data_IF_296420258972
#
_entry.id   IF_296420258972
#
_cell.length_a   1.000
_cell.length_b   1.000
_cell.length_c   1.000
_cell.angle_alpha   90.00
_cell.angle_beta   90.00
_cell.angle_gamma   90.00
#
_symmetry.space_group_name_H-M   'P 1'
#
loop_
_entity.id
_entity.type
_entity.pdbx_description
1 polymer ?
#
# COMPACT_ATOMS: atom_id res chain seq x y z
N UNK A 1 8.10 2.99 -11.05
CA UNK A 1 9.67 3.34 -12.01
C UNK A 1 10.65 3.49 -10.27
N UNK A 2 11.89 3.03 -10.35
CA UNK A 2 12.91 3.83 -9.70
C UNK A 2 13.83 4.50 -10.30
N UNK A 3 14.26 5.86 -9.99
CA UNK A 3 14.86 6.41 -10.45
C UNK A 3 16.11 6.78 -9.74
N UNK A 4 17.59 5.98 -10.25
CA UNK A 4 18.27 5.80 -9.59
C UNK A 4 19.74 6.95 -9.07
N UNK A 5 20.71 7.00 -8.11
CA UNK A 5 21.34 7.90 -8.04
C UNK A 5 23.00 7.07 -7.31
N UNK A 6 23.47 6.61 -8.64
CA UNK A 6 24.35 5.73 -8.25
C UNK A 6 26.02 6.04 -8.29
N UNK A 7 26.20 5.00 -6.74
CA UNK A 7 27.56 5.44 -6.30
C UNK A 7 28.82 5.31 -7.09
N UNK A 8 28.90 4.81 -8.05
CA UNK A 8 29.52 4.41 -9.12
C UNK A 8 29.60 5.97 -9.84
N UNK A 9 28.49 6.81 -10.20
CA UNK A 9 28.33 7.86 -11.18
C UNK A 9 29.11 9.20 -9.56
N UNK A 10 29.49 8.77 -8.74
CA UNK A 10 29.47 9.74 -7.47
C UNK A 10 30.23 11.30 -7.99
N UNK A 11 31.22 10.67 -9.14
CA UNK A 11 32.13 11.97 -9.75
C UNK A 11 31.29 13.02 -10.18
N UNK A 12 30.03 12.61 -10.78
CA UNK A 12 28.89 13.70 -11.68
C UNK A 12 27.97 14.36 -10.71
N UNK A 13 28.06 13.90 -9.39
CA UNK A 13 27.33 15.10 -8.38
C UNK A 13 28.24 16.15 -7.77
N UNK A 14 27.60 16.97 -7.26
CA UNK A 14 28.21 17.84 -6.60
C UNK A 14 28.71 17.40 -5.25
N UNK A 15 28.31 16.41 -4.81
CA UNK A 15 28.85 15.88 -3.52
C UNK A 15 28.41 14.37 -3.66
N UNK A 16 28.81 13.67 -2.79
CA UNK A 16 28.18 12.25 -2.04
C UNK A 16 27.84 12.06 -0.36
N UNK A 17 27.34 11.76 0.14
CA UNK A 17 26.00 11.72 -0.73
C UNK A 17 25.27 13.18 -1.47
N UNK A 18 24.39 12.91 -2.36
CA UNK A 18 23.74 13.75 -3.32
C UNK A 18 23.24 15.44 -2.62
N UNK A 19 23.71 16.56 -3.21
CA UNK A 19 23.56 17.68 -2.53
C UNK A 19 22.63 18.01 -2.60
N UNK A 20 21.64 19.07 -2.02
CA UNK A 20 20.18 19.82 -2.47
C UNK A 20 20.54 20.40 -4.28
N UNK A 21 21.40 20.69 -4.68
CA UNK A 21 21.31 20.91 -6.03
C UNK A 21 21.58 19.21 -7.05
N UNK A 22 21.43 18.81 -6.37
CA UNK A 22 21.60 17.48 -7.34
C UNK A 22 20.10 17.05 -6.78
N UNK A 23 19.52 16.88 -6.29
CA UNK A 23 18.41 16.29 -5.84
C UNK A 23 17.39 17.49 -7.09
N UNK A 24 17.78 19.27 -6.73
CA UNK A 24 16.88 20.12 -7.47
C UNK A 24 16.75 19.41 -9.10
N UNK A 25 18.26 19.30 -9.57
CA UNK A 25 18.63 19.05 -10.93
C UNK A 25 17.76 17.86 -11.62
N UNK A 26 17.66 16.51 -10.75
CA UNK A 26 16.87 15.23 -10.94
C UNK A 26 15.15 15.49 -10.81
N UNK A 27 15.04 16.33 -9.71
CA UNK A 27 13.78 16.82 -9.54
C UNK A 27 12.84 17.52 -10.94
N UNK A 28 13.72 18.45 -11.35
CA UNK A 28 13.22 19.67 -12.16
C UNK A 28 13.40 18.80 -13.45
N UNK A 29 14.35 17.76 -14.20
CA UNK A 29 13.96 16.93 -15.29
C UNK A 29 12.95 15.91 -14.93
N UNK A 30 12.61 15.40 -13.74
CA UNK A 30 11.74 14.54 -13.70
C UNK A 30 9.86 15.74 -13.79
N UNK A 31 9.67 16.69 -13.50
CA UNK A 31 8.80 17.53 -13.82
C UNK A 31 8.00 17.32 -15.27
N UNK A 32 8.58 16.91 -16.47
CA UNK A 32 8.67 16.40 -17.49
C UNK A 32 8.00 15.44 -18.00
N UNK A 33 8.10 14.46 -16.89
CA UNK A 33 7.42 13.10 -17.54
C UNK A 33 5.75 13.06 -16.49
N UNK A 34 5.77 14.18 -15.83
CA UNK A 34 4.11 14.00 -15.21
C UNK A 34 3.79 13.43 -13.77
N UNK A 35 4.37 13.13 -13.10
CA UNK A 35 3.87 11.38 -12.14
C UNK A 35 3.03 11.96 -11.49
N UNK A 36 2.34 11.01 -11.19
CA UNK A 36 1.14 10.95 -10.03
C UNK A 36 1.93 10.84 -8.49
N UNK A 37 2.65 10.18 -8.05
CA UNK A 37 3.34 10.44 -6.97
C UNK A 37 4.48 10.13 -7.05
N UNK A 38 5.44 11.14 -6.38
CA UNK A 38 6.96 11.15 -6.60
C UNK A 38 7.02 10.50 -4.96
N UNK A 39 8.04 9.28 -5.00
CA UNK A 39 8.47 8.71 -3.88
C UNK A 39 10.01 8.94 -3.38
N UNK A 40 10.25 9.73 -2.19
CA UNK A 40 11.93 9.70 -1.50
C UNK A 40 11.61 9.06 -0.03
N UNK A 41 12.09 7.65 -0.12
CA UNK A 41 12.42 7.09 1.12
C UNK A 41 13.77 7.53 2.05
N UNK A 42 14.65 7.72 1.44
CA UNK A 42 15.71 8.54 2.48
C UNK A 42 15.03 9.79 2.59
N UNK A 43 16.12 9.92 3.79
CA UNK A 43 15.77 11.21 4.81
C UNK A 43 16.72 12.48 4.15
N UNK A 44 15.61 13.23 3.26
CA UNK A 44 16.68 14.57 2.83
C UNK A 44 17.02 15.85 4.11
N UNK A 45 18.24 15.38 4.43
CA UNK A 45 18.86 16.28 5.64
C UNK A 45 20.17 16.49 5.53
N UNK A 46 20.75 17.38 5.79
CA UNK A 46 22.34 17.77 5.21
C UNK A 46 22.94 18.87 6.03
N UNK A 47 23.18 18.51 7.07
CA UNK A 47 23.68 18.83 8.29
C UNK A 47 23.93 20.80 7.78
N UNK A 48 24.84 21.35 7.40
CA UNK A 48 24.84 22.48 6.61
C UNK A 48 25.11 22.94 5.40
N UNK A 49 23.77 22.71 5.01
CA UNK A 49 23.77 23.18 3.82
C UNK A 49 23.70 24.48 3.30
N UNK A 50 23.41 25.31 1.91
CA UNK A 50 23.08 26.38 1.83
C UNK A 50 21.91 26.70 1.59
N UNK A 51 20.95 27.93 2.56
CA UNK A 51 19.75 27.78 2.39
C UNK A 51 19.30 27.81 1.23
N UNK A 52 20.02 28.67 0.10
CA UNK A 52 19.68 28.68 -1.36
C UNK A 52 19.37 27.42 -1.98
N UNK A 53 20.34 26.72 -2.08
CA UNK A 53 20.21 25.20 -2.59
C UNK A 53 18.75 24.56 -1.74
N UNK A 54 18.84 24.68 -0.39
CA UNK A 54 17.88 23.59 0.02
C UNK A 54 16.28 24.48 -0.40
N UNK A 55 16.71 25.75 -0.28
CA UNK A 55 14.90 26.69 -0.93
C UNK A 55 15.22 26.20 -2.93
N UNK A 56 15.97 25.56 -3.85
CA UNK A 56 15.68 25.82 -4.66
C UNK A 56 15.26 23.78 -4.77
N UNK A 57 15.73 23.16 -4.19
CA UNK A 57 15.41 22.15 -3.97
C UNK A 57 13.87 21.73 -3.79
N UNK A 58 13.52 22.42 -2.69
CA UNK A 58 12.30 22.62 -2.28
C UNK A 58 10.83 23.21 -3.15
N UNK A 59 11.46 24.28 -3.48
CA UNK A 59 10.67 24.80 -4.77
C UNK A 59 10.34 23.21 -6.23
N UNK A 60 11.34 22.76 -6.58
CA UNK A 60 11.31 21.77 -7.37
C UNK A 60 10.55 20.47 -6.83
N UNK A 61 10.07 20.41 -5.83
CA UNK A 61 9.07 19.64 -5.15
C UNK A 61 7.46 19.99 -5.62
N UNK A 62 7.38 21.33 -5.67
CA UNK A 62 6.21 22.07 -5.54
C UNK A 62 4.92 21.64 -6.93
N UNK A 63 5.71 21.58 -8.40
CA UNK A 63 4.88 21.04 -9.38
C UNK A 63 4.34 19.99 -9.43
N UNK A 64 4.90 18.78 -8.10
CA UNK A 64 4.27 17.68 -8.12
C UNK A 64 2.57 17.60 -7.83
N UNK A 65 1.87 16.54 -7.91
CA UNK A 65 0.98 16.64 -7.44
C UNK A 65 0.79 16.18 -6.17
N UNK A 66 1.99 15.17 -6.01
CA UNK A 66 2.15 14.24 -4.51
C UNK A 66 3.29 13.72 -4.19
N UNK A 67 3.99 14.69 -3.47
CA UNK A 67 5.58 14.00 -3.15
C UNK A 67 5.72 13.52 -1.86
N UNK A 68 5.89 12.15 -1.10
CA UNK A 68 6.45 11.23 0.21
C UNK A 68 7.93 11.82 0.26
N UNK A 69 8.53 11.47 1.27
CA UNK A 69 9.45 11.86 2.00
C UNK A 69 9.50 10.62 2.96
N UNK A 70 10.68 10.21 3.37
CA UNK A 70 10.76 9.39 4.23
C UNK A 70 11.65 10.34 5.54
N UNK A 71 10.94 10.21 7.22
CA UNK A 71 11.67 10.28 7.60
C UNK A 71 12.25 9.12 8.50
N UNK A 72 13.31 8.81 9.05
CA UNK A 72 13.96 7.79 9.72
C UNK A 72 13.97 7.74 10.83
N UNK A 73 13.30 6.46 11.20
CA UNK A 73 12.92 6.20 12.44
C UNK A 73 13.81 4.91 12.77
N UNK A 74 13.92 4.60 14.10
CA UNK A 74 14.16 3.16 15.00
C UNK A 74 13.37 2.48 15.82
N UNK A 75 13.09 1.45 15.74
CA UNK A 75 12.21 0.37 16.46
C UNK A 75 12.01 0.65 18.03
N UNK A 76 11.16 0.60 18.75
CA UNK A 76 11.67 0.91 19.99
C UNK A 76 12.21 -1.42 20.53
N UNK A 77 13.06 -1.11 21.27
CA UNK A 77 13.30 -1.97 22.14
C UNK A 77 12.74 -2.55 24.07
N UNK A 78 11.98 -1.02 24.06
CA UNK A 78 10.96 -1.41 25.15
C UNK A 78 9.52 -0.39 24.31
N UNK A 79 8.53 -1.22 24.27
CA UNK A 79 7.34 -0.73 24.00
C UNK A 79 6.58 -0.37 24.91
N UNK A 80 7.03 0.38 26.14
CA UNK A 80 6.05 1.13 26.55
C UNK A 80 6.85 2.56 27.13
N UNK A 81 8.22 2.69 26.24
CA UNK A 81 8.56 3.87 26.39
C UNK A 81 7.96 4.87 25.15
N UNK A 82 7.60 6.14 25.43
CA UNK A 82 7.20 7.07 24.55
C UNK A 82 7.72 7.42 23.33
N UNK A 83 7.53 7.39 22.36
CA UNK A 83 8.37 7.85 21.33
C UNK A 83 9.09 9.11 21.41
N UNK A 84 10.19 9.22 20.85
CA UNK A 84 10.71 10.50 20.58
C UNK A 84 10.85 10.95 18.91
N UNK A 85 9.43 12.06 18.81
CA UNK A 85 9.02 12.07 17.47
C UNK A 85 9.87 13.74 16.73
N UNK A 86 10.13 14.17 17.48
CA UNK A 86 11.12 15.46 17.85
C UNK A 86 10.09 16.61 17.26
N UNK A 87 9.23 16.51 17.46
CA UNK A 87 8.41 18.17 17.12
C UNK A 87 7.23 17.62 15.70
N UNK A 88 7.71 16.44 15.40
CA UNK A 88 6.58 15.94 13.97
C UNK A 88 5.67 15.48 14.21
N UNK A 89 4.65 15.51 16.03
CA UNK A 89 3.84 14.67 16.25
C UNK A 89 2.69 15.42 15.30
N UNK A 90 2.55 16.52 14.65
CA UNK A 90 0.87 16.73 14.18
C UNK A 90 1.27 17.04 12.54
N UNK A 91 2.51 16.34 12.38
CA UNK A 91 2.90 16.44 10.53
C UNK A 91 2.68 14.60 10.38
N UNK A 92 2.77 13.96 12.01
CA UNK A 92 2.32 12.46 10.70
C UNK A 92 0.77 12.01 11.17
N UNK A 93 0.21 11.78 9.77
CA UNK A 93 -1.01 11.18 9.89
C UNK A 93 -1.26 9.86 10.75
N UNK A 94 -2.42 9.56 11.00
CA UNK A 94 -2.89 8.74 11.85
C UNK A 94 -3.21 7.82 11.31
N UNK A 95 -3.97 5.99 11.10
CA UNK A 95 -4.59 5.43 10.67
C UNK A 95 -6.20 5.84 12.14
N UNK A 96 -7.19 5.47 11.06
CA UNK A 96 -8.53 6.14 12.32
C UNK A 96 -9.09 4.55 12.03
N UNK A 97 -9.11 3.47 11.10
CA UNK A 97 -9.89 2.34 10.85
C UNK A 97 -9.10 1.36 11.18
N UNK A 98 -8.69 0.82 12.39
CA UNK A 98 -7.88 0.20 12.83
C UNK A 98 -8.82 -0.86 13.29
N UNK A 99 -8.65 -2.61 13.32
CA UNK A 99 -9.15 -4.00 13.64
C UNK A 99 -8.12 -4.85 14.03
N UNK A 100 -8.43 -5.08 15.15
CA UNK A 100 -7.51 -6.46 15.78
C UNK A 100 -6.46 -6.28 17.02
N UNK A 101 -5.06 -6.69 16.55
CA UNK A 101 -3.94 -6.49 18.02
C UNK A 101 -3.08 -5.44 17.28
N UNK A 102 -3.24 -4.50 17.91
CA UNK A 102 -2.22 -3.53 17.61
C UNK A 102 -0.90 -3.83 18.09
N UNK A 103 -0.83 -4.28 19.41
CA UNK A 103 0.71 -4.63 19.82
C UNK A 103 1.39 -5.86 19.01
N UNK A 104 0.71 -6.30 17.99
CA UNK A 104 1.74 -7.06 16.87
C UNK A 104 2.53 -5.87 16.14
N UNK A 105 1.93 -4.98 16.25
CA UNK A 105 2.82 -3.82 15.27
C UNK A 105 4.17 -3.67 15.41
N UNK A 106 5.48 -3.14 14.60
CA UNK A 106 6.43 -2.69 15.41
C UNK A 106 6.00 -1.21 15.50
N UNK A 107 6.86 -1.18 17.14
CA UNK A 107 6.12 0.30 18.03
C UNK A 107 7.82 1.23 17.47
N UNK A 108 7.43 2.44 17.71
CA UNK A 108 8.28 3.34 17.14
C UNK A 108 8.98 3.30 18.39
N UNK A 109 10.26 3.93 18.72
CA UNK A 109 11.11 4.51 19.52
C UNK A 109 11.51 5.67 19.32
N UNK A 110 12.02 5.90 18.09
CA UNK A 110 12.56 7.29 18.31
C UNK A 110 12.78 7.34 16.48
N UNK A 111 12.46 9.02 16.19
CA UNK A 111 13.03 9.52 15.03
C UNK A 111 14.40 9.66 14.87
N UNK A 112 15.50 9.30 13.88
CA UNK A 112 16.52 9.72 14.19
C UNK A 112 16.96 11.01 12.97
N UNK A 113 15.62 10.72 12.11
CA UNK A 113 16.39 12.24 11.23
C UNK A 113 15.14 12.41 10.24
N UNK A 114 14.50 13.90 10.33
CA UNK A 114 14.22 14.35 9.21
C UNK A 114 14.27 15.12 7.96
N UNK A 115 13.44 14.97 7.23
CA UNK A 115 14.01 16.38 6.05
C UNK A 115 14.12 17.60 6.83
N UNK A 116 14.63 18.25 6.09
CA UNK A 116 14.95 19.72 6.29
C UNK A 116 13.71 20.85 6.46
N UNK A 117 13.05 21.59 7.26
CA UNK A 117 12.45 22.34 7.49
C UNK A 117 11.34 23.01 5.86
N UNK A 118 12.13 23.61 5.15
CA UNK A 118 11.67 23.91 3.95
C UNK A 118 11.50 22.73 3.23
N UNK A 119 11.79 21.63 2.65
CA UNK A 119 11.56 20.26 1.99
C UNK A 119 10.13 19.94 2.54
N UNK A 120 10.40 19.66 4.01
CA UNK A 120 9.11 18.63 4.66
C UNK A 120 7.92 19.73 4.31
N UNK A 121 7.81 21.10 3.96
CA UNK A 121 6.59 21.53 4.15
C UNK A 121 6.10 21.57 2.59
N UNK A 122 6.76 20.89 1.70
CA UNK A 122 6.75 20.39 0.23
C UNK A 122 6.48 19.34 0.12
N UNK A 123 5.65 18.53 1.41
CA UNK A 123 5.76 16.89 0.89
C UNK A 123 5.04 16.61 1.88
N UNK A 124 4.48 15.52 1.95
CA UNK A 124 4.32 14.49 3.04
C UNK A 124 4.95 13.67 3.17
N UNK A 125 5.05 13.52 5.07
CA UNK A 125 6.18 12.32 5.60
C UNK A 125 5.71 10.94 5.83
N UNK A 126 6.75 10.25 5.35
CA UNK A 126 5.74 8.88 5.62
C UNK A 126 7.68 8.43 6.86
N UNK A 127 7.02 7.30 7.76
CA UNK A 127 7.80 6.63 8.53
C UNK A 127 8.94 5.80 7.68
N UNK A 128 10.23 5.73 7.97
CA UNK A 128 11.17 4.63 7.03
C UNK A 128 11.46 3.90 8.27
N UNK A 129 11.62 2.70 8.65
CA UNK A 129 12.19 1.57 8.72
C UNK A 129 13.39 1.24 8.26
N UNK A 130 15.17 1.10 7.99
CA UNK A 130 15.45 0.39 7.49
C UNK A 130 15.43 -0.85 7.63
N UNK A 131 15.83 -1.70 6.21
CA UNK A 131 15.03 -3.38 6.34
C UNK A 131 16.40 -3.97 7.11
N UNK A 132 16.23 -4.98 8.06
CA UNK A 132 17.34 -5.41 8.42
C UNK A 132 18.55 -6.61 7.55
N UNK A 133 19.06 -6.01 6.98
CA UNK A 133 19.86 -6.83 6.18
C UNK A 133 20.57 -8.10 6.41
N UNK A 134 19.83 -8.93 6.75
CA UNK A 134 19.85 -10.45 6.98
C UNK A 134 17.96 -11.09 7.05
N UNK A 135 17.54 -10.57 6.95
CA UNK A 135 16.22 -10.86 6.59
C UNK A 135 15.83 -10.80 5.09
N UNK A 136 14.79 -11.31 4.63
CA UNK A 136 13.88 -11.50 3.96
C UNK A 136 13.07 -9.50 3.58
N UNK A 137 13.40 -9.06 2.87
CA UNK A 137 13.02 -7.97 3.08
C UNK A 137 11.61 -7.32 3.05
N UNK A 138 11.43 -7.07 4.04
CA UNK A 138 9.75 -6.91 5.07
C UNK A 138 10.06 -5.15 5.16
N UNK A 139 9.09 -4.78 5.05
CA UNK A 139 8.41 -3.14 5.02
C UNK A 139 6.98 -3.06 5.66
N UNK A 140 7.53 -2.59 6.98
CA UNK A 140 6.26 -1.89 7.64
C UNK A 140 5.34 -1.10 7.12
N UNK A 141 4.13 -1.76 6.96
CA UNK A 141 2.84 -0.78 6.88
C UNK A 141 2.46 0.31 7.13
N UNK A 142 2.42 0.41 8.70
CA UNK A 142 2.68 1.10 9.97
C UNK A 142 3.46 0.95 10.90
N UNK A 143 3.55 1.74 11.77
CA UNK A 143 4.50 1.68 13.25
C UNK A 143 3.51 2.24 13.73
N UNK A 144 3.82 1.03 15.22
CA UNK A 144 2.46 1.71 16.87
C UNK A 144 3.30 3.00 17.24
N UNK A 145 2.89 3.77 17.53
CA UNK A 145 3.20 5.28 18.68
C UNK A 145 2.09 5.72 19.66
N UNK A 146 2.19 5.37 20.76
CA UNK A 146 1.39 6.00 21.96
C UNK A 146 0.31 5.32 21.53
N UNK A 147 0.36 4.12 21.24
CA UNK A 147 -1.53 3.35 21.49
C UNK A 147 -1.81 4.16 19.54
N UNK A 148 -1.50 4.84 18.98
CA UNK A 148 -1.84 5.30 17.28
C UNK A 148 -1.18 4.47 16.64
N UNK A 149 -1.72 4.10 15.02
CA UNK A 149 -0.62 3.55 14.15
C UNK A 149 -0.19 5.14 13.37
N UNK A 150 0.73 4.74 13.05
CA UNK A 150 1.34 6.01 12.32
C UNK A 150 1.80 5.00 10.63
N UNK A 151 1.14 5.53 9.41
CA UNK A 151 1.73 5.58 8.25
C UNK A 151 3.41 4.99 7.81
N UNK A 152 3.95 4.24 7.28
CA UNK A 152 4.79 4.51 6.97
C UNK A 152 5.07 4.88 5.40
N UNK A 153 6.44 4.98 4.80
CA UNK A 153 6.28 5.53 3.04
C UNK A 153 6.12 4.72 2.15
N UNK A 154 5.73 3.42 2.43
CA UNK A 154 4.65 2.81 1.50
C UNK A 154 3.06 3.04 1.78
N UNK A 155 3.01 3.28 2.87
CA UNK A 155 1.20 3.68 3.29
C UNK A 155 0.63 4.76 2.88
N UNK A 156 1.86 5.82 3.10
CA UNK A 156 1.39 6.98 2.18
C UNK A 156 1.49 7.32 1.00
N UNK A 157 2.82 6.81 0.32
CA UNK A 157 2.35 6.80 -1.10
C UNK A 157 1.16 6.24 -1.73
N UNK A 158 1.07 4.89 -1.27
CA UNK A 158 -0.17 3.89 -1.68
C UNK A 158 -1.25 5.15 -1.38
N UNK A 159 -1.45 5.10 -0.30
CA UNK A 159 -2.82 6.46 -0.05
C UNK A 159 -2.93 7.51 -0.71
N UNK A 160 -2.15 8.00 -1.65
CA UNK A 160 -1.89 8.85 -2.24
C UNK A 160 -2.31 8.90 -4.08
N UNK A 161 -1.47 8.07 -4.11
CA UNK A 161 -1.81 7.32 -5.38
C UNK A 161 -2.66 6.64 -5.55
N UNK A 162 -4.09 5.93 -4.74
CA UNK A 162 -5.20 5.31 -4.68
C UNK A 162 -6.24 6.38 -4.46
N UNK A 163 -5.40 7.15 -3.59
CA UNK A 163 -6.77 8.46 -3.70
C UNK A 163 -7.54 8.60 -2.31
N UNK A 164 -6.67 7.61 -1.48
CA UNK A 164 -7.28 6.64 0.10
C UNK A 164 -7.04 7.73 0.89
N UNK A 165 -8.13 8.75 1.61
CA UNK A 165 -7.97 9.02 2.61
C UNK A 165 -7.39 8.12 3.83
N UNK A 166 -6.81 8.27 4.78
CA UNK A 166 -6.57 7.24 6.39
C UNK A 166 -7.95 7.19 6.96
N UNK A 167 -8.65 8.22 6.88
CA UNK A 167 -9.77 8.12 7.21
C UNK A 167 -11.03 6.85 6.95
N UNK A 168 -10.69 6.99 5.52
CA UNK A 168 -11.12 5.82 4.86
C UNK A 168 -10.69 4.81 4.83
N UNK A 169 -9.36 4.65 4.83
CA UNK A 169 -8.89 3.17 4.91
C UNK A 169 -9.00 2.32 5.92
N UNK A 170 -9.15 0.83 5.56
CA UNK A 170 -9.13 -0.21 6.35
C UNK A 170 -8.01 -0.86 7.03
N UNK A 171 -7.32 -0.92 8.25
CA UNK A 171 -6.19 -1.89 8.32
C UNK A 171 -6.60 -3.04 9.46
N UNK A 172 -6.55 -3.91 9.10
CA UNK A 172 -6.34 -5.46 9.38
C UNK A 172 -5.39 -5.59 9.83
N UNK A 173 -5.88 -6.03 11.35
CA UNK A 173 -3.81 -6.60 11.97
C UNK A 173 -4.42 -8.28 12.58
N UNK A 174 -3.50 -8.96 12.56
CA UNK A 174 -3.94 -10.25 12.89
C UNK A 174 -4.36 -11.21 11.54
N UNK A 175 -4.74 -12.64 11.96
CA UNK A 175 -4.75 -13.32 10.93
C UNK A 175 -5.73 -12.77 9.94
N UNK A 176 -5.27 -12.87 8.58
CA UNK A 176 -5.11 -12.40 7.54
C UNK A 176 -5.29 -10.60 7.76
N UNK A 177 -3.98 -10.78 8.06
CA UNK A 177 -4.11 -9.36 8.25
C UNK A 177 -3.58 -8.34 6.47
N UNK A 178 -4.17 -7.17 6.73
CA UNK A 178 -4.09 -6.15 5.15
C UNK A 178 -4.59 -4.86 5.28
N UNK A 179 -4.59 -4.10 4.05
CA UNK A 179 -4.92 -2.79 4.18
C UNK A 179 -5.68 -2.85 2.91
N UNK A 180 -7.04 -2.41 2.99
CA UNK A 180 -8.05 -2.45 2.31
C UNK A 180 -8.08 -0.72 1.88
N UNK A 181 -7.92 -0.39 0.42
CA UNK A 181 -8.03 1.34 0.09
C UNK A 181 -9.62 1.40 -0.59
N UNK A 182 -10.01 2.55 -1.09
CA UNK A 182 -11.05 2.64 -1.05
C UNK A 182 -11.66 1.93 -2.45
N UNK A 183 -10.47 2.08 -3.39
CA UNK A 183 -10.76 1.23 -4.67
C UNK A 183 -10.83 -0.42 -4.64
N UNK A 184 -10.72 -0.99 -3.58
CA UNK A 184 -11.17 -2.14 -3.52
C UNK A 184 -9.62 -3.19 -3.70
N UNK A 185 -8.45 -2.23 -3.50
CA UNK A 185 -7.32 -2.74 -3.76
C UNK A 185 -7.06 -3.30 -2.38
N UNK A 186 -6.30 -4.65 -2.19
CA UNK A 186 -6.12 -4.97 -0.81
C UNK A 186 -4.46 -5.29 -1.11
N UNK A 187 -3.80 -4.72 0.13
CA UNK A 187 -2.41 -5.14 0.44
C UNK A 187 -2.46 -6.01 0.87
N UNK A 188 -1.84 -7.50 1.05
CA UNK A 188 -1.71 -8.41 1.80
C UNK A 188 -0.33 -7.84 2.80
N UNK A 189 -0.56 -8.29 4.54
CA UNK A 189 0.24 -7.79 5.23
C UNK A 189 0.43 -9.06 5.88
N UNK A 190 1.58 -9.40 6.82
CA UNK A 190 2.04 -10.02 8.08
C UNK A 190 0.50 -9.46 8.96
N UNK A 191 0.59 -10.43 10.05
CA UNK A 191 0.04 -10.21 11.25
C UNK A 191 0.84 -9.13 12.06
N UNK A 192 1.77 -8.90 12.08
CA UNK A 192 2.86 -7.57 12.44
C UNK A 192 2.18 -5.90 11.33
N UNK A 193 1.69 -6.20 10.70
CA UNK A 193 1.11 -5.64 9.87
C UNK A 193 3.00 -5.20 8.22
N UNK A 194 3.17 -5.69 8.21
CA UNK A 194 4.75 -5.45 7.52
C UNK A 194 3.53 -6.43 6.12
N UNK A 195 4.55 -5.47 5.31
CA UNK A 195 4.19 -6.05 3.34
C UNK A 195 5.78 -6.80 3.49
N UNK A 196 6.08 -8.14 2.91
CA UNK A 196 6.90 -8.75 2.36
C UNK A 196 7.26 -8.52 0.75
N UNK A 197 8.11 -8.27 0.80
CA UNK A 197 8.85 -7.80 -0.48
C UNK A 197 9.72 -8.87 -1.44
N UNK A 198 8.81 -9.56 -2.21
CA UNK A 198 9.86 -10.20 -2.60
C UNK A 198 10.56 -9.88 -4.41
N UNK A 199 11.73 -10.27 -4.00
CA UNK A 199 12.85 -9.34 -5.38
C UNK A 199 12.55 -10.44 -6.46
N UNK A 200 11.31 -10.70 -7.00
CA UNK A 200 10.91 -11.21 -8.17
C UNK A 200 10.45 -10.50 -9.08
N UNK A 201 9.99 -9.16 -8.87
CA UNK A 201 9.43 -8.61 -9.46
C UNK A 201 10.48 -7.67 -10.05
N UNK A 202 10.65 -7.03 -11.23
CA UNK A 202 11.18 -6.14 -11.73
C UNK A 202 10.82 -5.15 -11.57
N UNK A 203 11.81 -4.29 -11.49
CA UNK A 203 11.31 -2.76 -11.16
C UNK A 203 12.17 -2.22 -12.67
N UNK A 204 11.39 -1.36 -13.51
CA UNK A 204 12.19 -0.44 -14.60
C UNK A 204 12.63 0.63 -13.94
N UNK A 205 14.23 0.37 -14.14
CA UNK A 205 15.14 1.48 -13.24
C UNK A 205 15.52 2.48 -14.75
N UNK A 206 15.59 3.71 -14.09
CA UNK A 206 16.18 4.84 -14.65
C UNK A 206 17.55 5.52 -14.16
N UNK A 207 18.61 5.79 -14.67
CA UNK A 207 19.47 6.57 -14.25
C UNK A 207 19.36 8.06 -14.11
N UNK A 208 19.57 8.64 -12.93
CA UNK A 208 18.89 9.86 -12.60
C UNK A 208 19.88 10.71 -12.88
N UNK A 209 20.96 10.80 -13.65
CA UNK A 209 22.32 11.42 -14.33
C UNK A 209 21.09 11.81 -15.93
N UNK A 210 20.31 11.22 -16.55
CA UNK A 210 19.53 11.54 -17.85
C UNK A 210 18.83 12.29 -17.26
N UNK A 211 18.07 12.86 -16.62
CA UNK A 211 17.26 13.78 -15.60
C UNK A 211 17.83 15.19 -15.50
N UNK A 212 19.25 14.87 -14.88
CA UNK A 212 20.16 16.22 -14.84
C UNK A 212 19.93 17.61 -15.67
N UNK A 213 20.30 16.96 -16.75
CA UNK A 213 20.59 18.24 -18.15
C UNK A 213 19.45 17.49 -19.13
N UNK A 214 19.53 18.30 -20.11
CA UNK A 214 18.44 18.11 -21.46
C UNK A 214 19.10 17.45 -22.46
N UNK A 215 20.38 17.74 -22.61
CA UNK A 215 21.25 16.69 -23.26
C UNK A 215 21.49 15.06 -23.07
N UNK A 216 21.20 14.91 -21.79
CA UNK A 216 21.15 13.71 -21.23
C UNK A 216 19.62 13.11 -21.14
N UNK A 217 19.16 13.88 -20.98
CA UNK A 217 17.42 13.57 -21.05
C UNK A 217 17.12 13.11 -22.68
N UNK A 218 17.57 13.69 -23.91
CA UNK A 218 17.65 13.43 -25.13
C UNK A 218 18.74 12.11 -25.02
N UNK A 219 19.28 11.43 -24.25
CA UNK A 219 19.90 9.94 -24.75
C UNK A 219 18.67 8.86 -24.05
N UNK A 220 17.60 9.65 -23.02
CA UNK A 220 16.95 8.14 -22.55
C UNK A 220 16.28 7.26 -23.38
N UNK A 221 16.78 6.14 -23.85
CA UNK A 221 15.76 5.21 -24.82
C UNK A 221 14.59 5.78 -25.00
N UNK A 222 13.83 5.38 -25.70
CA UNK A 222 11.95 5.19 -25.81
C UNK A 222 11.74 4.62 -24.84
N UNK A 223 11.62 3.56 -24.52
CA UNK A 223 11.08 2.67 -23.06
C UNK A 223 11.37 3.27 -22.28
N UNK A 224 12.43 3.88 -21.13
CA UNK A 224 12.71 4.71 -19.85
C UNK A 224 11.68 6.13 -20.36
N UNK A 225 11.68 6.80 -21.62
CA UNK A 225 10.41 8.05 -21.69
C UNK A 225 8.98 7.22 -21.42
N UNK A 226 8.70 5.86 -21.99
CA UNK A 226 7.39 5.57 -21.37
C UNK A 226 7.33 5.07 -20.55
N UNK A 227 8.63 4.51 -19.64
CA UNK A 227 8.72 4.12 -18.09
C UNK A 227 8.43 5.56 -17.45
N UNK A 228 9.00 6.30 -17.51
CA UNK A 228 9.13 7.66 -16.47
C UNK A 228 7.43 8.35 -16.66
N UNK A 229 6.96 8.52 -18.55
CA UNK A 229 5.55 9.22 -18.80
C UNK A 229 4.64 8.53 -17.54
N UNK A 230 3.65 10.25 -17.47
CA UNK A 230 2.29 10.21 -16.73
C UNK A 230 1.88 8.88 -15.96
N UNK A 231 1.61 9.46 -14.78
CA UNK A 231 0.26 8.76 -14.22
C UNK A 231 1.12 7.71 -13.05
N UNK A 232 2.00 7.33 -13.16
CA UNK A 232 3.03 6.34 -12.26
C UNK A 232 3.78 6.91 -10.62
N UNK A 233 4.20 6.31 -9.97
CA UNK A 233 4.44 6.54 -9.03
C UNK A 233 6.09 5.97 -8.84
N UNK A 234 6.95 7.59 -8.60
CA UNK A 234 8.29 7.00 -9.22
C UNK A 234 9.03 7.20 -7.86
N UNK A 235 9.86 6.30 -7.76
CA UNK A 235 10.47 6.29 -6.57
C UNK A 235 12.19 6.73 -6.79
N UNK A 236 12.91 7.30 -6.19
CA UNK A 236 13.66 7.83 -6.27
C UNK A 236 14.61 7.99 -4.68
N UNK A 237 15.78 7.67 -5.41
CA UNK A 237 16.92 7.77 -3.69
C UNK A 237 18.34 7.23 -4.97
N UNK A 238 19.15 6.94 -3.87
CA UNK A 238 20.65 6.14 -3.74
C UNK A 238 20.89 4.77 -3.67
N UNK A 239 21.56 4.08 -4.75
CA UNK A 239 22.10 2.70 -4.43
C UNK A 239 22.75 2.06 -3.78
N UNK A 240 22.82 3.17 -2.73
CA UNK A 240 24.55 3.12 -1.62
C UNK A 240 23.93 1.67 -0.66
N UNK A 241 25.12 0.92 -0.59
CA UNK A 241 24.36 -0.53 0.08
C UNK A 241 24.55 -0.39 1.18
N UNK A 242 24.84 1.24 1.96
CA UNK A 242 25.20 0.97 3.37
C UNK A 242 23.91 1.67 4.03
N UNK A 243 22.82 2.17 3.03
CA UNK A 243 21.47 2.06 3.62
C UNK A 243 20.55 1.01 3.08
N UNK A 244 21.26 -0.08 2.73
CA UNK A 244 20.24 -1.30 2.44
C UNK A 244 19.86 -1.61 1.27
N UNK A 245 20.06 -0.79 -0.04
CA UNK A 245 19.44 -0.41 -1.15
C UNK A 245 17.96 0.10 -0.38
N UNK A 246 17.20 1.01 0.41
CA UNK A 246 16.59 1.26 0.93
C UNK A 246 15.32 2.03 -0.48
N UNK A 247 15.52 2.33 -1.16
CA UNK A 247 14.75 3.09 -2.05
C UNK A 247 14.38 2.25 -3.25
N UNK A 248 15.80 1.08 -3.24
CA UNK A 248 15.53 -0.55 -4.79
C UNK A 248 14.16 -0.90 -3.80
N UNK A 249 14.23 -1.25 -2.87
CA UNK A 249 13.33 -1.87 -1.89
C UNK A 249 11.71 -1.55 -1.94
N UNK A 250 11.85 -0.25 -1.40
CA UNK A 250 10.29 0.41 -1.67
C UNK A 250 10.14 0.21 -2.85
N UNK A 251 10.72 0.62 -4.20
CA UNK A 251 10.75 0.40 -5.56
C UNK A 251 10.10 -0.95 -6.00
N UNK A 252 10.33 -2.12 -5.25
CA UNK A 252 10.18 -3.16 -5.60
C UNK A 252 8.78 -3.95 -5.03
N UNK A 253 8.35 -2.66 -3.76
CA UNK A 253 7.22 -3.63 -2.64
C UNK A 253 6.01 -2.89 -4.04
N UNK A 254 6.61 -1.30 -4.21
CA UNK A 254 5.37 -0.34 -5.08
C UNK A 254 4.87 -1.72 -6.62
N UNK A 255 6.18 -1.91 -7.12
CA UNK A 255 5.79 -2.97 -8.60
C UNK A 255 5.09 -4.11 -7.84
N UNK A 256 5.15 -4.66 -6.85
CA UNK A 256 4.73 -5.71 -6.47
C UNK A 256 3.45 -5.32 -6.24
N UNK A 257 2.96 -4.45 -5.25
CA UNK A 257 1.70 -3.97 -4.78
C UNK A 257 0.63 -3.38 -5.80
N UNK A 258 1.44 -2.67 -6.89
CA UNK A 258 0.34 -2.22 -8.01
C UNK A 258 -0.20 -3.29 -8.85
N UNK A 259 0.62 -4.49 -8.98
CA UNK A 259 0.83 -6.08 -9.87
C UNK A 259 -0.45 -6.80 -9.65
N UNK A 260 -0.91 -6.84 -7.89
CA UNK A 260 -1.34 -7.59 -7.03
C UNK A 260 -2.75 -7.71 -7.93
N UNK A 261 -3.52 -8.64 -8.24
CA UNK A 261 -4.73 -8.25 -8.35
C UNK A 261 -6.09 -7.72 -7.56
N UNK A 262 -6.22 -7.14 -7.89
CA UNK A 262 -7.34 -5.99 -7.25
C UNK A 262 -8.58 -7.21 -7.34
N UNK A 263 -9.02 -6.67 -5.65
CA UNK A 263 -9.65 -7.68 -5.25
C UNK A 263 -11.55 -7.10 -5.68
N UNK A 264 -11.98 -6.92 -6.35
CA UNK A 264 -13.60 -6.61 -6.96
C UNK A 264 -14.51 -7.09 -6.07
N UNK A 265 -15.27 -6.02 -5.24
CA UNK A 265 -16.00 -6.47 -4.97
C UNK A 265 -17.20 -6.36 -5.37
N UNK A 266 -18.48 -7.38 -5.43
CA UNK A 266 -19.18 -7.74 -6.30
C UNK A 266 -20.05 -6.44 -5.87
N UNK A 267 -20.57 -5.69 -7.29
CA UNK A 267 -21.49 -4.22 -7.39
C UNK A 267 -23.00 -4.52 -6.48
N UNK A 268 -23.46 -3.62 -6.06
CA UNK A 268 -24.16 -3.60 -4.78
C UNK A 268 -25.52 -4.28 -5.59
N UNK A 269 -25.63 -4.09 -7.25
CA UNK A 269 -27.05 -4.38 -7.71
C UNK A 269 -26.94 -6.21 -8.16
N UNK A 270 -25.65 -6.42 -8.54
CA UNK A 270 -25.28 -7.66 -8.58
C UNK A 270 -25.49 -8.19 -6.61
N UNK A 271 -25.12 -7.99 -5.74
CA UNK A 271 -24.99 -8.52 -4.54
C UNK A 271 -26.93 -8.56 -4.14
N UNK A 272 -27.81 -7.56 -4.49
CA UNK A 272 -29.21 -7.88 -4.84
C UNK A 272 -29.47 -9.40 -5.41
N UNK A 273 -29.12 -9.22 -6.78
CA UNK A 273 -29.15 -10.52 -7.48
C UNK A 273 -29.21 -12.04 -6.84
N UNK A 274 -27.93 -11.98 -6.17
CA UNK A 274 -27.30 -13.42 -5.79
C UNK A 274 -28.31 -13.17 -4.72
N UNK A 275 -28.64 -12.13 -3.76
CA UNK A 275 -30.00 -12.24 -2.43
C UNK A 275 -31.01 -13.01 -3.20
N UNK A 276 -31.42 -12.33 -4.62
CA UNK A 276 -33.10 -12.63 -5.05
C UNK A 276 -32.89 -14.13 -5.41
N UNK A 277 -31.93 -14.28 -5.70
CA UNK A 277 -31.41 -15.80 -6.76
C UNK A 277 -31.62 -16.75 -5.15
N UNK A 278 -31.37 -16.54 -3.91
CA UNK A 278 -31.00 -17.30 -2.86
C UNK A 278 -32.05 -17.98 -1.99
N UNK A 279 -33.24 -16.02 -2.00
CA UNK A 279 -33.95 -16.65 -1.97
C UNK A 279 -34.97 -16.94 -2.41
N UNK A 280 -34.90 -17.47 -3.30
CA UNK A 280 -35.96 -17.78 -4.65
C UNK A 280 -35.88 -19.44 -4.43
N UNK A 281 -34.89 -19.13 -4.46
CA UNK A 281 -34.17 -21.46 -3.73
C UNK A 281 -34.95 -21.76 -2.69
N UNK A 282 -34.66 -20.58 -1.92
CA UNK A 282 -35.36 -20.96 -0.37
C UNK A 282 -36.78 -21.22 -0.45
N UNK A 283 -37.55 -20.56 -1.20
CA UNK A 283 -38.84 -20.59 -1.37
C UNK A 283 -39.09 -21.56 -2.23
N UNK A 284 -38.91 -22.17 -3.09
CA UNK A 284 -38.89 -23.51 -3.55
C UNK A 284 -38.39 -24.46 -2.63
N UNK A 285 -37.48 -24.55 -1.84
CA UNK A 285 -36.87 -25.74 -0.57
C UNK A 285 -38.04 -25.90 -0.28
N UNK A 286 -38.90 -24.93 0.80
CA UNK A 286 -39.85 -24.57 1.46
C UNK A 286 -41.19 -25.16 0.90
N UNK A 287 -41.84 -24.93 -0.41
CA UNK A 287 -42.60 -25.18 -1.02
C UNK A 287 -43.39 -26.52 -1.75
N UNK A 288 -41.62 -26.57 -2.12
CA UNK A 288 -41.51 -28.17 -3.33
C UNK A 288 -40.65 -29.19 -2.57
N UNK A 289 -39.85 -29.55 -1.88
CA UNK A 289 -39.26 -29.95 -1.76
C UNK A 289 -40.00 -31.10 -0.09
N UNK A 290 -40.32 -32.09 0.14
CA UNK A 290 -40.70 -33.05 0.81
C UNK A 290 -40.22 -33.38 1.97
N UNK A 291 -40.21 -32.88 3.14
CA UNK A 291 -39.82 -32.62 4.94
C UNK A 291 -38.47 -33.87 4.78
N UNK A 292 -38.84 -34.94 4.47
CA UNK A 292 -37.75 -35.97 4.68
C UNK A 292 -36.90 -36.05 3.34
N UNK A 293 -36.33 -34.93 2.41
CA UNK A 293 -35.01 -34.40 1.54
C UNK A 293 -34.98 -32.89 1.99
N UNK A 294 -35.30 -32.34 2.60
CA UNK A 294 -35.22 -31.10 3.05
C UNK A 294 -34.03 -30.78 3.79
N UNK A 295 -33.60 -31.47 4.19
CA UNK A 295 -32.56 -31.26 4.68
C UNK A 295 -31.53 -31.62 3.57
N UNK A 296 -31.26 -32.66 3.46
CA UNK A 296 -29.95 -33.50 2.23
C UNK A 296 -30.00 -31.81 1.17
N UNK A 297 -31.54 -31.65 0.53
CA UNK A 297 -31.40 -30.71 -0.55
C UNK A 297 -31.05 -29.18 -0.21
N UNK A 298 -31.49 -28.49 0.85
CA UNK A 298 -30.77 -27.32 1.80
C UNK A 298 -29.26 -27.36 1.98
N UNK A 299 -28.43 -28.45 2.43
CA UNK A 299 -27.59 -28.61 2.37
C UNK A 299 -26.39 -28.71 1.37
N UNK A 300 -27.39 -29.39 -0.06
CA UNK A 300 -26.68 -29.48 -1.28
C UNK A 300 -26.63 -27.60 -1.78
N UNK A 301 -27.85 -27.04 -1.38
CA UNK A 301 -28.19 -25.56 -2.18
C UNK A 301 -26.89 -25.02 -1.45
N UNK A 302 -26.74 -24.12 -0.06
CA UNK A 302 -25.93 -24.39 0.72
C UNK A 302 -24.32 -24.29 0.08
N UNK A 303 -24.01 -25.60 0.29
CA UNK A 303 -22.64 -26.19 -0.10
C UNK A 303 -22.10 -25.61 -1.83
N UNK A 304 -23.58 -25.27 -3.00
CA UNK A 304 -23.12 -25.19 -4.22
C UNK A 304 -23.97 -23.59 -4.23
N UNK A 305 -23.71 -22.48 -3.20
CA UNK A 305 -24.05 -21.53 -3.31
C UNK A 305 -22.77 -21.12 -2.57
N UNK A 306 -21.74 -21.61 -2.09
CA UNK A 306 -20.54 -21.70 -1.98
C UNK A 306 -19.42 -21.86 -2.50
N UNK A 307 -19.99 -22.71 -2.86
CA UNK A 307 -18.93 -23.26 -4.28
C UNK A 307 -18.63 -22.13 -5.76
N UNK A 308 -19.81 -21.98 -5.65
CA UNK A 308 -19.90 -20.79 -6.68
C UNK A 308 -19.07 -19.21 -6.77
N UNK A 309 -19.34 -18.92 -5.10
CA UNK A 309 -18.84 -18.07 -4.79
C UNK A 309 -17.62 -18.16 -4.79
N UNK A 310 -16.92 -19.26 -4.58
CA UNK A 310 -15.60 -19.47 -4.32
C UNK A 310 -14.93 -19.56 -5.83
N UNK A 311 -15.81 -20.17 -7.16
CA UNK A 311 -15.19 -19.97 -8.24
C UNK A 311 -15.20 -18.63 -8.79
N UNK A 312 -16.54 -17.88 -8.47
CA UNK A 312 -16.38 -16.42 -8.92
C UNK A 312 -14.82 -15.80 -8.52
N UNK A 313 -14.67 -15.93 -6.94
CA UNK A 313 -13.35 -15.51 -6.28
C UNK A 313 -12.33 -15.98 -7.05
N UNK A 314 -12.05 -17.18 -7.59
CA UNK A 314 -10.98 -17.56 -7.93
C UNK A 314 -10.75 -17.34 -9.16
N UNK A 315 -11.73 -17.18 -10.14
CA UNK A 315 -11.63 -17.13 -11.37
C UNK A 315 -11.58 -15.30 -11.75
N UNK A 316 -11.94 -14.83 -11.13
CA UNK A 316 -12.01 -13.33 -11.42
C UNK A 316 -11.93 -12.45 -10.07
N UNK A 317 -11.43 -12.86 -9.07
CA UNK A 317 -11.07 -11.89 -7.99
C UNK A 317 -12.37 -11.52 -7.50
N UNK A 318 -13.52 -11.44 -7.82
CA UNK A 318 -14.77 -11.18 -7.82
C UNK A 318 -15.26 -11.52 -6.36
N UNK A 319 -14.99 -10.64 -5.19
CA UNK A 319 -15.67 -11.29 -3.82
C UNK A 319 -16.76 -11.17 -3.58
N UNK A 320 -17.74 -12.01 -3.64
CA UNK A 320 -19.58 -12.39 -3.66
C UNK A 320 -18.78 -13.05 -1.91
N UNK A 321 -19.74 -12.15 -0.79
CA UNK A 321 -19.93 -12.06 0.45
C UNK A 321 -20.96 -14.19 0.58
N UNK A 322 -20.54 -14.97 0.75
CA UNK A 322 -21.29 -16.21 0.71
C UNK A 322 -22.84 -15.88 2.24
N UNK A 323 -22.13 -15.31 3.32
CA UNK A 323 -22.74 -15.27 4.20
C UNK A 323 -24.23 -15.25 4.38
N UNK A 324 -24.18 -13.75 3.97
CA UNK A 324 -26.14 -13.88 3.66
C UNK A 324 -27.02 -14.79 2.75
N UNK A 325 -26.56 -14.72 1.57
CA UNK A 325 -27.06 -16.24 0.68
C UNK A 325 -27.30 -17.34 1.55
N UNK A 326 -25.97 -18.12 2.11
CA UNK A 326 -25.63 -18.94 2.86
C UNK A 326 -26.89 -19.30 4.08
N UNK A 327 -27.01 -18.23 5.11
CA UNK A 327 -27.89 -18.10 5.78
C UNK A 327 -29.48 -17.93 5.59
N UNK A 328 -29.82 -17.50 4.53
CA UNK A 328 -30.81 -17.25 3.60
C UNK A 328 -31.54 -18.90 3.59
N UNK A 329 -30.39 -19.92 2.71
CA UNK A 329 -31.03 -21.12 2.44
C UNK A 329 -30.73 -21.91 3.69
N UNK A 330 -29.93 -22.02 4.70
CA UNK A 330 -29.71 -22.85 5.85
C UNK A 330 -30.90 -22.42 6.57
N UNK A 331 -31.78 -20.89 7.05
CA UNK A 331 -33.18 -20.73 7.49
C UNK A 331 -33.83 -20.99 6.74
N UNK A 332 -34.30 -21.28 5.30
CA UNK A 332 -35.25 -21.98 4.97
C UNK A 332 -35.48 -23.53 4.38
N UNK A 333 -34.33 -23.83 4.62
CA UNK A 333 -33.80 -25.46 4.87
C UNK A 333 -34.31 -26.06 6.31
N UNK A 334 -34.56 -25.32 7.19
CA UNK A 334 -35.08 -25.25 8.70
C UNK A 334 -36.86 -25.33 8.73
N UNK A 335 -37.32 -24.22 7.87
CA UNK A 335 -38.27 -23.98 7.56
C UNK A 335 -39.38 -25.01 6.57
N UNK A 336 -38.56 -25.48 5.96
CA UNK A 336 -38.68 -26.33 5.05
C UNK A 336 -38.85 -28.32 5.57
N UNK A 337 -38.08 -27.91 6.68
CA UNK A 337 -38.08 -29.38 7.48
C UNK A 337 -39.83 -29.02 8.46
N UNK A 338 -39.76 -27.88 8.95
CA UNK A 338 -40.49 -28.03 10.35
C UNK A 338 -42.29 -27.55 9.36
N UNK A 339 -42.49 -26.69 7.89
CA UNK A 339 -43.61 -26.46 7.77
C UNK A 339 -43.56 -27.42 6.34
N UNK A 340 -42.47 -27.65 6.15
CA UNK A 340 -42.93 -28.65 4.04
C UNK A 340 -43.74 -29.69 4.36
N UNK A 341 -44.40 -29.90 3.15
CA UNK A 341 -45.43 -30.56 2.99
C UNK A 341 -45.10 -32.57 3.29
N UNK A 342 -45.83 -32.75 4.22
CA UNK A 342 -46.20 -34.08 4.64
C UNK A 342 -46.61 -34.81 3.01
N UNK A 343 -45.83 -35.59 2.46
CA UNK A 343 -46.11 -36.47 1.76
C UNK A 343 -46.83 -37.57 2.37
N UNK A 344 -48.36 -37.71 1.80
CA UNK A 344 -49.00 -38.55 1.62
C UNK A 344 -49.37 -39.57 1.01
#
# INVERSE_FOLDING_TARGET
VFVKMRVADKAEYAGWPPRPIDWQMVLKGLQAYDPAVVVIPETLFWGKPSPEFVNEAAQALVPFPSTVLGVEAQLATNREAPAFLGGLEDSLPRFQKVQGDTHAVPALGALISAPDDMIRRQAELGIVIPPDAKAAATLPYAVQESGHLLPTVLAQALARFTHTPYATQRLLLGPGAGAYLVNGAYVPLSAAGEFTVTTKQPVSEVDALHLMSSELAEALSPQDKTNLAGGKVIVIGTDDDTQGGLAHVHAQAFAQILTLPRLQLLPKWAQWIVWAVAGLAGVWLVLCVPRTKAILRGMLCVFAALVVCFLAFQSSLIWCPPTIPAAMLAVSTVFARIAGRRKV
#
